data_IF_768146230195
#
_entry.id   IF_768146230195
#
_cell.length_a   1.000
_cell.length_b   1.000
_cell.length_c   1.000
_cell.angle_alpha   90.00
_cell.angle_beta   90.00
_cell.angle_gamma   90.00
#
_symmetry.space_group_name_H-M   'P 1'
#
loop_
_entity.id
_entity.type
_entity.pdbx_description
1 polymer ?
#
# COMPACT_ATOMS: atom_id res chain seq x y z
N UNK A 1 29.98 4.13 21.85
CA UNK A 1 28.94 3.49 21.34
C UNK A 1 28.04 4.38 20.34
N UNK A 2 27.80 4.61 19.78
CA UNK A 2 26.18 4.97 19.28
C UNK A 2 24.94 4.53 19.61
N UNK A 3 24.08 5.53 19.94
CA UNK A 3 22.95 4.82 20.66
C UNK A 3 21.93 4.80 19.37
N UNK A 4 21.24 3.55 19.14
CA UNK A 4 20.40 2.72 17.98
C UNK A 4 18.78 3.52 18.66
N UNK A 5 18.41 3.89 17.70
CA UNK A 5 16.80 4.35 17.76
C UNK A 5 16.32 3.86 17.00
N UNK A 6 15.38 2.94 17.60
CA UNK A 6 14.24 1.89 17.08
C UNK A 6 13.03 2.09 16.94
N UNK A 7 12.47 2.51 16.23
CA UNK A 7 10.96 2.50 16.13
C UNK A 7 10.25 1.43 15.84
N UNK A 8 8.92 1.11 16.11
CA UNK A 8 8.54 -0.16 15.29
C UNK A 8 7.19 0.32 15.39
N UNK A 9 6.09 -0.14 14.29
CA UNK A 9 4.49 0.48 14.07
C UNK A 9 4.23 -1.22 13.34
N UNK A 10 2.82 -1.15 13.51
CA UNK A 10 1.61 -2.33 12.84
C UNK A 10 0.79 -1.40 12.07
N UNK A 11 1.56 -2.21 10.93
CA UNK A 11 0.06 -1.43 9.66
C UNK A 11 -0.60 -1.90 9.17
N UNK A 12 -2.04 -2.12 9.30
CA UNK A 12 -3.37 -2.84 8.72
C UNK A 12 -3.33 -2.50 7.79
N UNK A 13 -3.97 -3.06 6.64
CA UNK A 13 -4.53 -2.35 5.37
C UNK A 13 -5.23 -3.71 4.87
N UNK A 14 -6.42 -3.79 4.01
CA UNK A 14 -6.51 -4.51 3.40
C UNK A 14 -6.01 -5.05 2.48
N UNK A 15 -5.83 -6.18 2.10
CA UNK A 15 -4.23 -6.58 0.53
C UNK A 15 -5.46 -5.90 -0.68
N UNK A 16 -5.38 -5.56 -1.31
CA UNK A 16 -6.09 -6.05 -3.16
C UNK A 16 -6.63 -7.87 -3.20
N UNK A 17 -6.82 -7.48 -4.69
CA UNK A 17 -7.45 -8.74 -5.24
C UNK A 17 -6.75 -10.05 -4.97
N UNK A 18 -5.10 -9.57 -5.51
CA UNK A 18 -3.96 -10.11 -5.97
C UNK A 18 -3.29 -10.70 -4.85
N UNK A 19 -4.31 -9.93 -3.45
CA UNK A 19 -3.00 -10.27 -2.26
C UNK A 19 -2.01 -9.48 -2.16
N UNK A 20 -2.15 -8.45 -2.74
CA UNK A 20 -0.80 -7.43 -2.70
C UNK A 20 -1.21 -6.12 -1.99
N UNK A 21 -0.16 -5.58 -1.97
CA UNK A 21 -0.37 -4.41 -1.30
C UNK A 21 1.28 -3.23 -0.94
N UNK A 22 1.62 -2.10 -1.51
CA UNK A 22 2.14 -1.65 -1.81
C UNK A 22 2.43 -0.72 -0.32
N UNK A 23 3.72 -0.98 0.31
CA UNK A 23 4.00 0.50 1.22
C UNK A 23 4.96 1.15 1.19
N UNK A 24 3.93 2.68 1.38
CA UNK A 24 4.87 3.90 0.73
C UNK A 24 5.47 4.73 2.26
N UNK A 25 6.71 4.98 2.01
CA UNK A 25 7.17 5.71 3.61
C UNK A 25 7.31 7.36 2.84
N UNK A 26 7.09 8.22 3.32
CA UNK A 26 7.42 9.37 3.51
C UNK A 26 7.96 10.28 4.88
N UNK A 27 8.87 10.98 4.69
CA UNK A 27 9.32 12.12 5.59
C UNK A 27 9.76 13.68 4.95
N UNK A 28 8.86 14.49 5.77
CA UNK A 28 8.90 15.90 4.74
C UNK A 28 10.73 16.43 5.24
N UNK A 29 11.26 16.80 4.10
CA UNK A 29 12.56 17.10 4.06
C UNK A 29 12.38 18.54 4.78
N UNK A 30 11.49 19.39 4.80
CA UNK A 30 11.74 20.78 5.67
C UNK A 30 11.46 20.45 7.54
N UNK A 31 12.34 20.70 7.74
CA UNK A 31 12.40 20.33 9.40
C UNK A 31 11.31 20.71 10.40
N UNK A 32 10.84 21.84 10.30
CA UNK A 32 9.73 22.50 11.03
C UNK A 32 8.38 20.88 10.98
N UNK A 33 8.07 20.82 9.63
CA UNK A 33 7.09 20.43 9.01
C UNK A 33 7.63 18.38 9.91
N UNK A 34 8.37 17.82 9.50
CA UNK A 34 8.96 16.82 9.78
C UNK A 34 8.67 16.70 11.79
N UNK A 35 9.30 17.80 12.34
CA UNK A 35 8.60 17.55 13.92
C UNK A 35 7.13 17.92 14.11
N UNK A 36 6.81 18.44 13.36
CA UNK A 36 4.97 18.60 13.64
C UNK A 36 4.44 17.86 13.20
N UNK A 37 4.63 16.72 12.30
CA UNK A 37 3.86 15.63 11.11
C UNK A 37 4.86 14.36 11.16
N UNK A 38 5.64 14.41 11.89
CA UNK A 38 6.43 13.03 11.83
C UNK A 38 6.84 12.71 10.27
N UNK A 39 7.64 11.21 10.36
CA UNK A 39 7.24 9.93 9.28
C UNK A 39 5.67 9.82 9.52
N UNK A 40 5.32 9.64 7.42
CA UNK A 40 3.77 9.39 6.69
C UNK A 40 4.17 8.08 6.61
N UNK A 41 3.30 7.06 7.06
CA UNK A 41 3.10 5.74 5.94
C UNK A 41 1.96 5.55 5.38
N UNK A 42 2.32 4.91 4.11
CA UNK A 42 0.81 4.80 3.68
C UNK A 42 0.87 3.16 2.88
N UNK A 43 -0.25 2.59 3.51
CA UNK A 43 -0.57 1.21 2.68
C UNK A 43 -1.86 1.38 1.45
N UNK A 44 -1.15 1.08 0.22
CA UNK A 44 -1.99 1.27 -1.15
C UNK A 44 -2.44 -0.31 -1.31
N UNK A 45 -3.82 -0.58 -1.70
CA UNK A 45 -3.94 -1.71 -2.44
C UNK A 45 -4.84 -1.07 -3.67
N UNK A 46 -4.25 -1.78 -5.39
CA UNK A 46 -4.89 -1.22 -6.05
C UNK A 46 -5.99 -2.80 -6.14
N UNK A 47 -6.73 -1.52 -6.42
CA UNK A 47 -7.92 -2.88 -7.43
C UNK A 47 -7.88 -3.39 -8.68
N UNK A 48 -7.71 -4.17 -9.23
CA UNK A 48 -7.85 -4.20 -11.10
C UNK A 48 -8.97 -4.86 -11.11
N UNK A 49 -9.91 -3.70 -12.09
CA UNK A 49 -10.85 -4.51 -12.71
C UNK A 49 -11.35 -5.34 -12.96
N UNK A 50 -11.66 -6.59 -12.41
CA UNK A 50 -12.19 -8.20 -13.16
C UNK A 50 -12.64 -7.82 -14.62
N UNK A 51 -11.82 -8.49 -15.25
CA UNK A 51 -12.24 -8.67 -16.87
C UNK A 51 -13.37 -9.51 -16.53
N UNK A 52 -14.49 -8.76 -17.02
CA UNK A 52 -15.76 -9.42 -16.93
C UNK A 52 -15.68 -10.75 -17.89
N UNK A 53 -15.89 -11.85 -18.00
CA UNK A 53 -15.21 -13.09 -19.18
C UNK A 53 -16.79 -13.00 -19.79
N UNK A 54 -16.43 -12.83 -20.67
CA UNK A 54 -17.61 -12.51 -21.92
C UNK A 54 -18.11 -14.08 -22.32
N UNK A 55 -19.78 -14.90 -21.73
CA UNK A 55 -19.95 -16.14 -22.16
C UNK A 55 -19.04 -16.53 -23.50
N UNK A 56 -18.67 -17.72 -23.81
CA UNK A 56 -18.31 -18.29 -24.98
C UNK A 56 -19.28 -18.89 -25.19
N UNK A 57 -19.87 -18.14 -26.61
CA UNK A 57 -20.92 -18.88 -27.33
C UNK A 57 -20.41 -20.22 -27.80
N UNK A 58 -21.13 -21.32 -26.90
CA UNK A 58 -21.18 -22.47 -27.51
C UNK A 58 -22.10 -22.77 -28.84
N UNK A 59 -21.42 -22.46 -30.37
CA UNK A 59 -22.33 -23.10 -31.21
C UNK A 59 -22.27 -24.75 -31.00
N UNK A 60 -23.58 -25.03 -31.10
CA UNK A 60 -24.32 -26.07 -31.57
C UNK A 60 -23.99 -27.08 -32.92
N UNK A 61 -23.06 -27.69 -33.46
CA UNK A 61 -23.40 -28.19 -34.38
C UNK A 61 -24.79 -29.02 -34.47
#
# INVERSE_FOLDING_TARGET
MAELDISLAKLIGSPGETSWAQVHEFAPDDVEKLKLRGRLVAVIATTFPKKEATPETESLD
#
